data_IF_934055637330
#
_entry.id   IF_934055637330
#
_cell.length_a   1.000
_cell.length_b   1.000
_cell.length_c   1.000
_cell.angle_alpha   90.00
_cell.angle_beta   90.00
_cell.angle_gamma   90.00
#
_symmetry.space_group_name_H-M   'P 1'
#
loop_
_entity.id
_entity.type
_entity.pdbx_description
1 polymer ?
#
# COMPACT_ATOMS: atom_id res chain seq x y z
N UNK A 1 -19.27 0.46 18.50
CA UNK A 1 -18.43 -0.48 18.03
C UNK A 1 -19.58 -2.05 18.30
N UNK A 2 -20.33 -1.84 19.05
CA UNK A 2 -21.33 -2.97 19.47
C UNK A 2 -22.19 -3.27 19.11
N UNK A 3 -22.75 -2.36 17.93
CA UNK A 3 -24.26 -2.62 16.58
C UNK A 3 -23.60 -3.17 15.86
N UNK A 4 -22.22 -2.63 15.39
CA UNK A 4 -21.49 -3.46 14.45
C UNK A 4 -21.19 -5.18 14.75
N UNK A 5 -20.97 -5.40 16.03
CA UNK A 5 -20.49 -6.66 15.92
C UNK A 5 -21.97 -7.70 15.91
N UNK A 6 -23.38 -6.70 16.92
CA UNK A 6 -24.53 -7.21 16.10
C UNK A 6 -24.80 -8.22 15.26
N UNK A 7 -24.57 -6.75 14.12
CA UNK A 7 -25.48 -7.35 12.91
C UNK A 7 -24.55 -7.99 12.44
N UNK A 8 -23.25 -8.34 12.72
CA UNK A 8 -22.22 -9.44 11.89
C UNK A 8 -22.39 -10.64 12.99
N UNK A 9 -22.81 -10.69 13.98
CA UNK A 9 -23.08 -12.16 14.53
C UNK A 9 -24.71 -11.96 13.47
N UNK A 10 -25.62 -11.67 13.56
CA UNK A 10 -27.01 -11.73 13.38
C UNK A 10 -27.14 -11.98 11.96
N UNK A 11 -26.09 -11.92 10.78
CA UNK A 11 -25.63 -12.36 9.73
C UNK A 11 -24.97 -13.17 9.67
N UNK A 12 -24.13 -13.93 10.40
CA UNK A 12 -23.96 -14.99 10.38
C UNK A 12 -25.25 -16.55 11.26
N UNK A 13 -25.46 -15.82 11.61
CA UNK A 13 -26.24 -16.41 12.44
C UNK A 13 -27.45 -17.02 12.15
N UNK A 14 -28.17 -15.94 10.87
CA UNK A 14 -29.40 -16.23 9.73
C UNK A 14 -29.12 -16.95 8.90
N UNK A 15 -29.12 -18.51 8.80
CA UNK A 15 -29.03 -18.89 8.07
C UNK A 15 -30.76 -19.36 6.85
N UNK A 16 -30.89 -18.29 6.65
CA UNK A 16 -32.01 -18.30 5.99
C UNK A 16 -32.06 -19.02 4.16
N UNK A 17 -31.13 -19.30 4.15
CA UNK A 17 -30.90 -20.92 3.05
C UNK A 17 -30.14 -20.02 1.69
N UNK A 18 -29.63 -19.16 1.98
CA UNK A 18 -28.32 -17.88 1.46
C UNK A 18 -27.21 -17.95 1.90
N UNK A 19 -25.89 -18.74 1.87
CA UNK A 19 -24.64 -18.74 2.29
C UNK A 19 -24.13 -17.79 1.98
N UNK A 20 -23.84 -16.67 1.90
CA UNK A 20 -23.04 -15.49 1.38
C UNK A 20 -21.91 -15.51 2.13
N UNK A 21 -21.04 -15.44 1.53
CA UNK A 21 -19.65 -15.27 2.37
C UNK A 21 -19.42 -14.06 2.31
N UNK A 22 -18.96 -13.63 3.92
CA UNK A 22 -18.94 -12.46 3.85
C UNK A 22 -16.99 -12.44 4.61
N UNK A 23 -16.34 -11.84 3.80
CA UNK A 23 -15.05 -11.11 4.21
C UNK A 23 -14.95 -9.68 4.91
N UNK A 24 -14.61 -9.75 6.22
CA UNK A 24 -13.83 -8.60 6.77
C UNK A 24 -12.49 -8.63 6.49
N UNK A 25 -12.20 -7.33 6.53
CA UNK A 25 -10.65 -7.03 6.29
C UNK A 25 -10.38 -5.57 7.06
N UNK A 26 -9.37 -5.65 8.12
CA UNK A 26 -8.94 -4.83 8.61
C UNK A 26 -7.36 -4.85 9.40
N UNK A 27 -6.82 -3.62 9.88
CA UNK A 27 -5.89 -4.10 10.18
C UNK A 27 -5.65 -4.85 11.81
N UNK A 28 -7.03 -4.19 13.27
CA UNK A 28 -6.74 -4.92 14.59
C UNK A 28 -8.76 -4.83 14.65
N UNK A 29 -8.65 -6.60 14.81
CA UNK A 29 -9.93 -6.90 15.34
C UNK A 29 -10.05 -7.14 16.94
N UNK A 30 -9.45 -6.89 17.11
CA UNK A 30 -9.01 -7.24 18.84
C UNK A 30 -10.94 -7.30 19.45
N UNK A 31 -11.05 -6.22 19.36
CA UNK A 31 -12.44 -5.45 20.22
C UNK A 31 -13.47 -6.37 19.78
N UNK A 32 -13.46 -6.64 17.75
CA UNK A 32 -14.86 -7.07 17.47
C UNK A 32 -14.79 -8.42 17.74
N UNK A 33 -13.14 -9.16 17.44
CA UNK A 33 -13.48 -10.28 16.63
C UNK A 33 -13.55 -11.57 17.68
N UNK A 34 -13.42 -11.47 19.72
CA UNK A 34 -13.65 -12.39 19.98
C UNK A 34 -15.20 -12.75 20.19
N UNK A 35 -16.13 -11.94 19.71
CA UNK A 35 -17.76 -12.40 20.12
C UNK A 35 -17.85 -13.05 18.08
N UNK A 36 -17.20 -13.36 17.15
CA UNK A 36 -17.37 -13.73 16.24
C UNK A 36 -16.71 -15.10 16.23
N UNK A 37 -15.72 -15.18 16.77
CA UNK A 37 -14.41 -16.20 16.97
C UNK A 37 -15.23 -17.16 17.55
N UNK A 38 -16.13 -16.75 18.91
CA UNK A 38 -17.02 -18.04 19.62
C UNK A 38 -18.12 -18.32 18.73
N UNK A 39 -18.35 -19.67 18.99
CA UNK A 39 -18.90 -20.82 17.81
C UNK A 39 -18.55 -21.45 16.69
N UNK A 40 -17.47 -21.16 16.01
CA UNK A 40 -17.20 -21.38 14.87
C UNK A 40 -18.06 -20.42 13.94
N UNK A 41 -18.34 -18.98 14.19
CA UNK A 41 -19.09 -18.03 13.42
C UNK A 41 -18.62 -17.50 12.11
N UNK A 42 -16.62 -17.16 12.39
CA UNK A 42 -15.88 -17.06 11.43
C UNK A 42 -14.44 -17.43 12.02
N UNK A 43 -13.70 -17.70 10.44
CA UNK A 43 -12.36 -18.10 10.50
C UNK A 43 -11.60 -16.85 10.24
N UNK A 44 -10.83 -17.00 11.45
CA UNK A 44 -9.72 -15.81 11.01
C UNK A 44 -7.91 -16.24 10.31
N UNK A 45 -8.17 -15.12 9.56
CA UNK A 45 -6.94 -15.08 8.37
C UNK A 45 -6.40 -14.24 9.28
N UNK A 46 -4.89 -14.31 9.43
CA UNK A 46 -4.10 -13.13 9.55
C UNK A 46 -2.82 -12.95 8.36
N UNK A 47 -2.60 -12.11 8.02
CA UNK A 47 -1.75 -12.11 7.14
C UNK A 47 -0.02 -11.46 7.59
N UNK A 48 0.71 -11.74 7.87
CA UNK A 48 2.03 -11.25 8.67
C UNK A 48 2.97 -11.28 7.38
N UNK A 49 3.43 -11.16 6.58
CA UNK A 49 4.57 -11.46 5.31
C UNK A 49 6.16 -11.15 6.56
N UNK A 50 6.61 -12.07 6.27
CA UNK A 50 8.02 -11.89 6.50
C UNK A 50 8.84 -10.96 5.93
N UNK A 51 10.28 -11.01 6.40
CA UNK A 51 11.33 -9.87 5.82
C UNK A 51 11.31 -10.06 4.37
N UNK A 52 11.42 -11.37 3.72
CA UNK A 52 11.53 -11.77 2.33
C UNK A 52 9.96 -11.34 1.58
N UNK A 53 9.32 -11.95 1.79
CA UNK A 53 7.84 -11.67 0.77
C UNK A 53 7.67 -9.83 1.19
N UNK A 54 7.50 -9.56 2.36
CA UNK A 54 7.13 -7.96 2.54
C UNK A 54 8.41 -7.29 0.95
N UNK A 55 9.67 -7.87 1.21
CA UNK A 55 10.60 -7.21 0.07
C UNK A 55 9.99 -7.45 -1.05
N UNK A 56 9.52 -8.72 -1.68
CA UNK A 56 9.32 -8.63 -2.99
C UNK A 56 8.17 -8.11 -3.48
N UNK A 57 7.31 -7.95 -2.24
CA UNK A 57 6.11 -7.22 -2.66
C UNK A 57 6.49 -6.15 -2.68
N UNK A 58 6.89 -4.92 -2.28
CA UNK A 58 7.38 -3.79 -2.20
C UNK A 58 8.32 -3.51 -3.50
N UNK A 59 8.95 -4.61 -4.14
CA UNK A 59 9.53 -4.41 -5.05
C UNK A 59 8.64 -4.79 -6.31
N UNK A 60 7.83 -5.26 -6.37
CA UNK A 60 6.87 -5.91 -7.30
C UNK A 60 6.24 -4.28 -6.99
N UNK A 61 5.55 -3.70 -6.11
CA UNK A 61 4.78 -2.22 -6.53
C UNK A 61 5.96 -1.07 -6.28
N UNK A 62 6.86 -0.98 -6.68
CA UNK A 62 7.91 -0.60 -7.17
C UNK A 62 8.18 -0.83 -8.95
N UNK A 63 8.47 -2.11 -9.28
CA UNK A 63 8.26 -2.13 -10.40
C UNK A 63 7.41 -1.85 -11.73
N UNK A 64 6.23 -1.63 -10.46
CA UNK A 64 5.04 -1.33 -11.42
C UNK A 64 4.99 0.14 -12.02
N UNK A 65 5.51 0.82 -11.00
CA UNK A 65 5.49 2.16 -11.27
C UNK A 65 6.44 2.70 -11.84
N UNK A 66 8.18 2.21 -11.97
CA UNK A 66 9.10 2.64 -12.62
C UNK A 66 10.76 1.57 -12.08
N UNK A 67 11.09 1.84 -13.12
CA UNK A 67 12.34 0.73 -13.03
C UNK A 67 13.54 1.13 -12.10
N UNK A 68 13.11 0.29 -10.71
CA UNK A 68 14.42 1.13 -9.71
C UNK A 68 15.48 0.01 -9.96
N UNK A 69 16.94 0.33 -10.04
CA UNK A 69 17.96 -0.30 -9.47
C UNK A 69 18.19 -1.21 -8.53
N UNK A 70 18.47 -2.38 -8.52
CA UNK A 70 18.42 -3.64 -7.63
C UNK A 70 19.19 -3.57 -6.15
N UNK A 71 20.29 -2.53 -6.85
CA UNK A 71 21.08 -2.47 -5.60
C UNK A 71 20.71 -0.93 -4.34
N UNK A 72 19.77 0.14 -5.51
CA UNK A 72 19.27 1.51 -5.29
C UNK A 72 18.29 0.84 -4.11
N UNK A 73 16.97 -0.07 -5.03
CA UNK A 73 16.29 -0.82 -3.98
C UNK A 73 16.42 -1.10 -2.53
N UNK A 74 17.91 -2.37 -2.41
CA UNK A 74 18.08 -3.04 -1.29
C UNK A 74 18.42 -2.08 -0.25
N UNK A 75 19.36 -0.63 -0.65
CA UNK A 75 19.30 -0.57 0.31
C UNK A 75 18.58 0.89 0.88
N UNK A 76 17.24 1.61 -0.21
CA UNK A 76 16.09 1.46 0.48
C UNK A 76 15.19 1.12 0.99
N UNK A 77 14.99 0.02 1.24
CA UNK A 77 14.23 -1.23 1.03
C UNK A 77 14.82 -1.43 3.50
N UNK A 78 16.55 -1.85 2.96
CA UNK A 78 17.02 -2.48 4.17
C UNK A 78 16.99 -1.08 5.16
N UNK A 79 17.41 0.12 4.99
CA UNK A 79 17.12 1.07 5.49
C UNK A 79 16.04 1.66 6.24
N UNK A 80 14.58 1.32 5.50
CA UNK A 80 13.00 1.29 6.00
C UNK A 80 12.27 -0.08 6.21
N UNK A 81 12.93 -0.81 6.31
CA UNK A 81 12.33 -1.88 6.60
C UNK A 81 11.14 -2.17 7.76
N UNK A 82 11.25 -1.73 8.78
CA UNK A 82 10.56 -1.71 9.87
C UNK A 82 8.92 -1.27 9.32
N UNK A 83 9.00 -0.32 7.97
CA UNK A 83 7.97 0.64 7.53
C UNK A 83 7.07 -0.45 7.54
N UNK A 84 5.36 -0.04 7.16
CA UNK A 84 4.61 -1.04 6.33
C UNK A 84 4.58 -1.16 5.11
N UNK A 85 4.08 -1.79 4.32
CA UNK A 85 3.77 -2.11 2.86
C UNK A 85 3.33 -0.69 2.53
N UNK A 86 2.45 -0.33 2.91
CA UNK A 86 1.05 0.49 2.63
C UNK A 86 2.04 2.45 2.83
N UNK A 87 3.19 2.38 3.54
CA UNK A 87 4.31 3.45 3.64
C UNK A 87 5.25 3.64 2.27
N UNK A 88 5.48 2.19 1.97
CA UNK A 88 6.06 2.38 0.48
C UNK A 88 5.51 2.60 -0.35
N UNK A 89 4.58 2.02 -0.58
CA UNK A 89 3.21 2.46 -1.48
C UNK A 89 3.15 3.99 -1.43
N UNK A 90 2.87 4.68 -0.32
CA UNK A 90 2.43 5.68 -0.32
C UNK A 90 3.77 6.55 -0.78
N UNK A 91 5.12 6.33 -0.68
CA UNK A 91 6.33 6.56 -1.05
C UNK A 91 6.22 7.37 -2.27
N UNK A 92 5.77 5.99 -2.91
CA UNK A 92 5.57 6.30 -4.59
C UNK A 92 5.21 6.66 -5.13
N UNK A 93 3.90 6.56 -4.62
CA UNK A 93 2.60 7.78 -5.11
C UNK A 93 3.08 9.15 -4.55
N UNK A 94 3.84 9.28 -3.72
CA UNK A 94 4.32 10.91 -3.40
C UNK A 94 5.34 11.29 -4.52
N UNK A 95 6.45 10.06 -4.87
CA UNK A 95 7.28 10.15 -6.10
C UNK A 95 6.56 10.45 -7.39
N UNK A 96 5.59 9.74 -7.67
CA UNK A 96 4.79 10.31 -8.85
C UNK A 96 4.03 11.78 -8.52
N UNK A 97 3.42 11.99 -7.73
CA UNK A 97 2.54 13.06 -7.73
C UNK A 97 3.56 14.19 -8.41
N UNK A 98 5.42 14.14 -7.42
CA UNK A 98 5.88 15.01 -7.62
C UNK A 98 6.38 15.90 -9.04
N UNK A 99 6.43 14.35 -9.48
CA UNK A 99 7.18 13.83 -11.14
C UNK A 99 5.67 14.79 -12.13
N UNK A 100 4.46 14.64 -11.56
CA UNK A 100 3.34 14.65 -12.58
C UNK A 100 2.90 16.05 -12.35
N UNK A 101 3.68 17.08 -11.16
CA UNK A 101 3.36 18.13 -11.16
C UNK A 101 4.65 18.53 -11.65
N UNK A 102 5.95 18.46 -12.04
CA UNK A 102 7.13 18.67 -12.75
C UNK A 102 6.54 19.47 -14.04
N UNK A 103 5.84 17.87 -14.70
CA UNK A 103 4.95 18.03 -16.15
C UNK A 103 4.04 19.27 -16.01
N UNK A 104 2.99 19.27 -15.17
CA UNK A 104 1.79 20.44 -15.34
C UNK A 104 2.77 21.32 -15.34
N UNK A 105 3.47 21.85 -14.77
CA UNK A 105 4.34 23.38 -14.32
C UNK A 105 5.02 23.88 -16.35
N UNK A 106 5.04 23.16 -16.64
CA UNK A 106 5.27 22.95 -18.44
C UNK A 106 4.23 23.83 -19.11
N UNK A 107 3.18 23.19 -19.14
CA UNK A 107 2.18 23.88 -19.90
C UNK A 107 1.41 25.28 -19.31
N UNK A 108 1.11 26.11 -20.29
CA UNK A 108 0.72 27.34 -19.96
C UNK A 108 -1.09 27.47 -19.80
N UNK A 109 -1.76 25.90 -20.23
CA UNK A 109 -3.46 25.91 -20.11
C UNK A 109 -3.42 24.33 -19.90
N UNK A 110 -3.92 24.01 -19.04
CA UNK A 110 -4.87 22.33 -18.41
C UNK A 110 -5.88 22.44 -18.87
N UNK A 111 -6.04 21.76 -20.12
CA UNK A 111 -7.34 21.05 -20.67
C UNK A 111 -6.93 19.77 -20.55
N UNK A 112 -8.19 18.93 -20.86
CA UNK A 112 -8.33 17.62 -21.02
C UNK A 112 -7.60 16.77 -22.04
N UNK A 113 -6.98 17.83 -23.04
CA UNK A 113 -5.71 17.11 -23.81
C UNK A 113 -4.81 17.40 -23.10
N UNK A 114 -4.30 18.20 -22.80
CA UNK A 114 -2.89 18.37 -21.68
C UNK A 114 -2.78 16.87 -20.87
N UNK A 115 -4.02 16.79 -19.96
CA UNK A 115 -3.98 15.83 -18.91
C UNK A 115 -3.72 14.72 -20.19
N UNK A 116 -4.22 13.92 -20.73
CA UNK A 116 -4.13 13.11 -21.60
C UNK A 116 -3.05 12.87 -22.61
N UNK A 117 -2.10 13.85 -22.41
CA UNK A 117 -0.83 13.93 -23.10
C UNK A 117 0.59 13.53 -21.91
N UNK A 118 0.05 14.59 -20.52
CA UNK A 118 0.72 14.04 -19.55
C UNK A 118 0.48 12.64 -19.15
N UNK A 119 -0.62 11.76 -19.29
CA UNK A 119 -0.94 10.72 -18.48
C UNK A 119 -0.43 9.69 -20.16
N UNK A 120 -0.06 10.05 -21.00
CA UNK A 120 0.47 9.41 -21.96
C UNK A 120 2.30 9.06 -21.47
N UNK A 121 2.69 10.19 -21.72
CA UNK A 121 4.44 10.37 -21.47
C UNK A 121 4.54 9.66 -19.86
N UNK A 122 4.01 10.02 -19.36
CA UNK A 122 4.00 9.20 -17.57
C UNK A 122 3.98 7.81 -17.83
N UNK A 123 3.10 7.48 -18.82
CA UNK A 123 2.76 6.00 -18.74
C UNK A 123 3.67 5.29 -19.88
N UNK A 124 4.66 5.75 -20.79
CA UNK A 124 4.93 5.42 -21.96
C UNK A 124 7.11 5.48 -21.34
N UNK A 125 6.65 6.80 -20.72
CA UNK A 125 8.22 6.63 -20.07
C UNK A 125 8.44 5.73 -18.85
N UNK A 126 9.06 4.84 -18.68
CA UNK A 126 9.26 3.78 -18.08
C UNK A 126 10.29 4.21 -17.50
N UNK A 127 10.47 5.56 -16.55
CA UNK A 127 11.62 6.67 -16.08
C UNK A 127 11.97 5.86 -15.06
N UNK A 128 13.45 5.44 -15.08
CA UNK A 128 14.87 5.26 -14.42
C UNK A 128 14.08 6.19 -13.03
N UNK A 129 14.20 6.05 -12.48
CA UNK A 129 13.94 6.40 -10.98
C UNK A 129 14.76 7.27 -10.56
N UNK A 130 14.29 9.13 -10.03
CA UNK A 130 15.22 9.26 -9.68
C UNK A 130 15.89 8.95 -8.11
N UNK A 131 16.64 8.12 -8.08
CA UNK A 131 17.08 7.62 -6.57
C UNK A 131 17.06 8.78 -5.87
N UNK A 132 17.86 9.75 -5.86
CA UNK A 132 18.53 10.36 -5.16
C UNK A 132 16.57 11.55 -4.32
N UNK A 133 16.17 11.85 -5.39
CA UNK A 133 14.69 12.97 -4.96
C UNK A 133 14.03 11.27 -4.17
N UNK A 134 13.75 10.35 -4.53
CA UNK A 134 13.16 9.31 -3.89
C UNK A 134 13.81 9.29 -2.81
N UNK A 135 15.22 8.86 -2.37
CA UNK A 135 15.51 8.90 -0.94
C UNK A 135 15.36 10.19 0.33
N UNK A 136 15.24 11.21 -0.91
CA UNK A 136 14.66 12.27 0.34
C UNK A 136 13.46 12.24 0.48
N UNK A 137 12.55 11.80 -0.12
CA UNK A 137 11.33 11.48 0.23
C UNK A 137 11.00 10.75 1.73
N UNK A 138 11.77 9.29 1.18
CA UNK A 138 11.90 8.34 2.17
C UNK A 138 12.26 8.94 3.34
N UNK A 139 13.26 9.43 3.33
CA UNK A 139 14.16 10.66 4.80
C UNK A 139 13.31 11.19 5.46
N UNK A 140 12.29 12.29 4.75
CA UNK A 140 11.27 12.77 5.55
C UNK A 140 9.90 12.21 5.96
N UNK A 141 9.33 10.73 5.51
CA UNK A 141 8.35 10.37 5.54
C UNK A 141 8.34 9.09 6.35
N UNK A 142 9.62 8.16 6.35
CA UNK A 142 9.78 6.79 6.79
C UNK A 142 10.67 6.92 8.17
N UNK A 143 10.22 6.28 8.93
CA UNK A 143 11.33 5.59 10.31
C UNK A 143 12.09 4.84 9.90
N UNK A 144 13.46 5.30 9.58
CA UNK A 144 14.41 4.30 9.81
C UNK A 144 14.44 3.16 10.85
N UNK A 145 15.16 1.92 10.22
CA UNK A 145 15.00 0.63 10.99
C UNK A 145 16.05 0.78 11.72
N UNK A 146 15.60 0.63 13.32
CA UNK A 146 16.84 0.84 14.31
C UNK A 146 17.71 -0.26 14.33
N UNK A 147 18.72 -0.25 13.68
CA UNK A 147 20.13 -1.12 14.38
C UNK A 147 19.94 -1.40 15.37
N UNK A 148 19.48 -2.63 15.62
CA UNK A 148 19.80 -3.62 16.72
C UNK A 148 21.41 -3.61 17.22
N UNK A 149 21.71 -2.95 17.68
CA UNK A 149 23.55 -2.81 18.47
C UNK A 149 23.42 -4.67 19.63
#
# INVERSE_FOLDING_TARGET
SNLLTGHLMNLAENNNGFKIPIILTGNDFSKTYAPLLRSGRADKFEWSPNYEEKKEIVKTIFNRFANINEQEFNELFDKYANNSISDFYQLINEYRKMLFSDYITQFEVIDKNTISTISQIVKQQQHKIDYSLLKRLADNRMKEAKTDE
#
